data_IF_156465221339
#
_entry.id   IF_156465221339
#
_cell.length_a   1.000
_cell.length_b   1.000
_cell.length_c   1.000
_cell.angle_alpha   90.00
_cell.angle_beta   90.00
_cell.angle_gamma   90.00
#
_symmetry.space_group_name_H-M   'P 1'
#
loop_
_entity.id
_entity.type
_entity.pdbx_description
1 polymer ?
2 water ?
#
# COMPACT_ATOMS: atom_id res chain seq x y z
N UNK A 14 1.79 -16.47 -18.03
CA UNK A 14 2.56 -16.93 -16.84
C UNK A 14 3.02 -15.75 -15.98
N UNK A 15 2.44 -15.62 -14.79
CA UNK A 15 2.79 -14.55 -13.85
C UNK A 15 4.03 -14.91 -13.04
N UNK A 16 4.78 -13.89 -12.62
CA UNK A 16 5.95 -14.10 -11.77
C UNK A 16 5.52 -13.66 -10.37
N UNK A 17 5.98 -14.37 -9.35
CA UNK A 17 5.65 -14.03 -7.97
C UNK A 17 6.92 -13.61 -7.21
N UNK A 18 6.84 -12.48 -6.52
CA UNK A 18 7.94 -11.95 -5.74
C UNK A 18 7.52 -11.84 -4.28
N UNK A 19 8.16 -12.65 -3.43
CA UNK A 19 7.86 -12.69 -2.01
C UNK A 19 8.75 -11.76 -1.17
N UNK A 20 8.22 -10.61 -0.77
CA UNK A 20 8.96 -9.67 0.06
C UNK A 20 8.25 -9.52 1.39
N UNK A 21 7.61 -10.60 1.83
CA UNK A 21 6.88 -10.58 3.09
C UNK A 21 7.63 -11.08 4.32
N UNK A 22 8.81 -11.68 4.14
CA UNK A 22 9.53 -12.23 5.30
C UNK A 22 10.93 -11.70 5.57
N UNK A 23 11.12 -10.39 5.52
CA UNK A 23 12.44 -9.83 5.79
C UNK A 23 12.42 -9.07 7.11
N UNK A 24 13.61 -8.79 7.63
CA UNK A 24 13.71 -8.08 8.90
C UNK A 24 13.27 -6.64 8.87
N UNK A 25 13.15 -5.99 10.05
CA UNK A 25 12.72 -4.59 10.15
C UNK A 25 13.60 -3.57 9.46
N UNK A 26 14.66 -4.02 8.80
CA UNK A 26 15.55 -3.10 8.08
C UNK A 26 15.12 -2.94 6.63
N UNK A 27 14.25 -3.84 6.19
CA UNK A 27 13.73 -3.81 4.82
C UNK A 27 12.80 -2.59 4.84
N UNK A 28 13.19 -1.55 4.11
CA UNK A 28 12.47 -0.29 4.07
C UNK A 28 11.37 -0.16 3.03
N UNK A 29 10.37 0.66 3.34
CA UNK A 29 9.27 0.89 2.42
C UNK A 29 9.84 1.56 1.17
N UNK A 30 10.91 2.35 1.32
CA UNK A 30 11.52 3.04 0.18
C UNK A 30 12.03 2.03 -0.85
N UNK A 31 12.61 0.93 -0.36
CA UNK A 31 13.11 -0.12 -1.25
C UNK A 31 11.91 -0.71 -1.98
N UNK A 32 10.83 -0.95 -1.24
CA UNK A 32 9.63 -1.49 -1.84
C UNK A 32 9.17 -0.61 -2.99
N UNK A 33 9.18 0.71 -2.78
CA UNK A 33 8.78 1.64 -3.83
C UNK A 33 9.68 1.46 -5.06
N UNK A 34 10.98 1.29 -4.82
CA UNK A 34 11.94 1.10 -5.89
C UNK A 34 11.64 -0.17 -6.69
N UNK A 35 11.21 -1.22 -6.00
CA UNK A 35 10.88 -2.49 -6.65
C UNK A 35 9.67 -2.33 -7.59
N UNK A 36 8.58 -1.76 -7.08
CA UNK A 36 7.40 -1.57 -7.92
C UNK A 36 7.71 -0.72 -9.16
N UNK A 37 8.54 0.31 -8.98
CA UNK A 37 8.92 1.16 -10.10
C UNK A 37 9.76 0.37 -11.12
N UNK A 38 10.66 -0.47 -10.62
CA UNK A 38 11.50 -1.29 -11.48
C UNK A 38 10.64 -2.23 -12.31
N UNK A 39 9.63 -2.83 -11.66
CA UNK A 39 8.72 -3.75 -12.32
C UNK A 39 7.87 -3.08 -13.40
N UNK A 40 7.42 -1.85 -13.12
CA UNK A 40 6.63 -1.10 -14.09
C UNK A 40 7.49 -0.86 -15.32
N UNK A 41 8.75 -0.52 -15.08
CA UNK A 41 9.67 -0.23 -16.17
C UNK A 41 10.00 -1.45 -17.04
N UNK A 42 10.33 -2.57 -16.41
CA UNK A 42 10.67 -3.78 -17.16
C UNK A 42 9.44 -4.43 -17.81
N UNK A 43 8.32 -4.48 -17.10
CA UNK A 43 7.12 -5.08 -17.67
C UNK A 43 6.59 -4.15 -18.77
N UNK A 44 6.88 -2.86 -18.64
CA UNK A 44 6.45 -1.91 -19.64
C UNK A 44 7.23 -2.01 -20.94
N UNK A 45 8.37 -2.68 -20.91
CA UNK A 45 9.20 -2.87 -22.09
C UNK A 45 9.06 -4.30 -22.62
N UNK A 46 8.11 -5.04 -22.06
CA UNK A 46 7.84 -6.43 -22.41
C UNK A 46 9.07 -7.31 -22.18
N UNK A 47 9.81 -7.01 -21.12
CA UNK A 47 11.01 -7.76 -20.78
C UNK A 47 10.78 -8.62 -19.56
N UNK A 48 9.62 -8.47 -18.95
CA UNK A 48 9.27 -9.24 -17.76
C UNK A 48 7.81 -9.61 -17.83
N UNK A 49 7.43 -10.75 -17.23
CA UNK A 49 6.04 -11.18 -17.26
C UNK A 49 5.27 -10.40 -16.21
N UNK A 50 3.93 -10.46 -16.24
CA UNK A 50 3.13 -9.73 -15.26
C UNK A 50 3.65 -10.20 -13.89
N UNK A 51 3.68 -9.32 -12.91
CA UNK A 51 4.20 -9.74 -11.61
C UNK A 51 3.33 -9.43 -10.41
N UNK A 52 3.22 -10.41 -9.53
CA UNK A 52 2.48 -10.25 -8.28
C UNK A 52 3.59 -10.13 -7.26
N UNK A 53 3.59 -9.02 -6.53
CA UNK A 53 4.61 -8.78 -5.52
C UNK A 53 3.96 -8.52 -4.16
N UNK A 54 4.27 -9.36 -3.19
CA UNK A 54 3.71 -9.24 -1.84
C UNK A 54 4.77 -8.70 -0.90
N UNK A 55 4.42 -7.68 -0.12
CA UNK A 55 5.40 -7.07 0.76
C UNK A 55 4.87 -6.60 2.10
N UNK A 56 5.76 -6.61 3.09
CA UNK A 56 5.43 -6.20 4.45
C UNK A 56 6.59 -5.43 5.04
N UNK A 57 6.28 -4.38 5.80
CA UNK A 57 7.31 -3.58 6.45
C UNK A 57 6.99 -3.34 7.91
N UNK A 58 8.04 -3.09 8.68
CA UNK A 58 7.93 -2.84 10.12
C UNK A 58 7.51 -1.40 10.37
N UNK A 59 6.75 -1.20 11.44
CA UNK A 59 6.26 0.10 11.87
C UNK A 59 6.69 1.27 11.00
N UNK A 60 5.89 1.60 10.01
CA UNK A 60 6.21 2.71 9.12
C UNK A 60 4.93 3.51 8.81
N UNK A 61 5.09 4.82 8.76
CA UNK A 61 3.98 5.70 8.39
C UNK A 61 4.47 6.37 7.11
N UNK A 62 3.74 6.15 6.03
CA UNK A 62 4.10 6.76 4.76
C UNK A 62 3.19 7.97 4.56
N UNK A 63 3.80 9.16 4.58
CA UNK A 63 3.05 10.40 4.39
C UNK A 63 2.93 10.78 2.93
N UNK A 64 1.92 11.57 2.62
CA UNK A 64 1.76 12.03 1.25
C UNK A 64 2.48 13.36 1.15
N UNK A 65 2.74 13.82 -0.07
CA UNK A 65 3.44 15.09 -0.26
C UNK A 65 2.74 16.19 0.55
N UNK A 66 1.41 16.24 0.48
CA UNK A 66 0.65 17.24 1.21
C UNK A 66 0.79 17.14 2.72
N UNK A 67 0.86 15.93 3.25
CA UNK A 67 1.00 15.76 4.69
C UNK A 67 2.29 16.41 5.18
N UNK A 68 3.35 16.27 4.38
CA UNK A 68 4.67 16.80 4.72
C UNK A 68 4.73 18.32 4.74
N UNK A 69 3.76 18.98 4.12
CA UNK A 69 3.75 20.44 4.09
C UNK A 69 2.81 21.04 5.13
N UNK A 70 2.28 20.22 6.04
CA UNK A 70 1.37 20.72 7.06
C UNK A 70 2.11 21.73 7.94
N UNK A 71 1.38 22.69 8.54
CA UNK A 71 1.96 23.71 9.41
C UNK A 71 2.87 23.26 10.56
N UNK A 72 2.49 22.21 11.27
CA UNK A 72 3.31 21.73 12.38
C UNK A 72 3.76 20.30 12.12
N UNK A 73 4.29 20.10 10.91
CA UNK A 73 4.76 18.78 10.49
C UNK A 73 5.83 18.18 11.40
N UNK A 74 6.80 18.99 11.81
CA UNK A 74 7.86 18.47 12.64
C UNK A 74 7.30 17.91 13.94
N UNK A 75 6.26 18.55 14.47
CA UNK A 75 5.65 18.06 15.70
C UNK A 75 4.86 16.78 15.37
N UNK A 76 4.35 16.69 14.15
CA UNK A 76 3.62 15.50 13.76
C UNK A 76 4.54 14.30 13.61
N UNK A 77 5.69 14.52 13.00
CA UNK A 77 6.68 13.46 12.81
C UNK A 77 7.23 13.02 14.17
N UNK A 78 7.43 13.97 15.07
CA UNK A 78 7.92 13.64 16.41
C UNK A 78 6.96 12.72 17.12
N UNK A 79 5.66 13.00 16.99
CA UNK A 79 4.64 12.19 17.62
C UNK A 79 4.72 10.76 17.06
N UNK A 80 4.85 10.65 15.74
CA UNK A 80 4.94 9.36 15.09
C UNK A 80 6.21 8.60 15.47
N UNK A 81 7.29 9.32 15.71
CA UNK A 81 8.53 8.67 16.14
C UNK A 81 8.33 8.28 17.59
N UNK A 82 7.35 8.90 18.23
CA UNK A 82 7.06 8.58 19.62
C UNK A 82 6.34 7.25 19.70
N UNK A 83 5.75 6.83 18.57
CA UNK A 83 5.05 5.56 18.49
C UNK A 83 5.99 4.48 17.97
N UNK A 84 7.28 4.80 17.91
CA UNK A 84 8.30 3.88 17.42
C UNK A 84 8.06 3.49 15.96
N UNK A 85 7.60 4.46 15.17
CA UNK A 85 7.38 4.23 13.75
C UNK A 85 8.32 5.15 12.99
N UNK A 86 8.93 4.61 11.95
CA UNK A 86 9.81 5.41 11.12
C UNK A 86 8.87 6.15 10.18
N UNK A 87 9.30 7.30 9.68
CA UNK A 87 8.44 8.09 8.80
C UNK A 87 9.11 8.46 7.49
N UNK A 88 8.39 8.27 6.38
CA UNK A 88 8.90 8.63 5.06
C UNK A 88 7.73 9.28 4.32
N UNK A 89 8.03 9.90 3.19
CA UNK A 89 6.99 10.55 2.39
C UNK A 89 6.99 10.02 0.97
N UNK A 90 5.83 9.58 0.48
CA UNK A 90 5.77 9.13 -0.89
C UNK A 90 5.38 10.32 -1.75
N UNK A 91 6.37 10.62 -2.61
CA UNK A 91 6.44 11.72 -3.60
C UNK A 91 5.15 11.85 -4.31
N UNK A 92 4.60 10.76 -4.81
CA UNK A 92 3.31 10.95 -5.42
C UNK A 92 2.39 10.83 -4.20
N UNK A 93 2.12 12.00 -3.57
CA UNK A 93 1.33 12.10 -2.34
C UNK A 93 -0.10 11.56 -2.41
N UNK A 94 -0.46 10.68 -1.49
CA UNK A 94 -1.81 10.12 -1.42
C UNK A 94 -2.39 10.66 -0.13
N UNK A 95 -1.88 10.12 0.94
CA UNK A 95 -2.11 10.56 2.31
C UNK A 95 -1.66 9.49 3.25
N UNK A 96 -1.28 9.93 4.44
CA UNK A 96 -0.74 9.08 5.46
C UNK A 96 -1.43 7.72 5.55
N UNK A 97 -0.60 6.68 5.51
CA UNK A 97 -1.06 5.30 5.60
C UNK A 97 -0.09 4.54 6.51
N UNK A 98 -0.60 3.56 7.24
CA UNK A 98 0.22 2.79 8.16
C UNK A 98 0.73 1.46 7.60
N UNK A 99 1.99 1.16 7.90
CA UNK A 99 2.60 -0.10 7.48
C UNK A 99 3.27 -0.79 8.68
N UNK A 100 2.89 -2.04 8.93
CA UNK A 100 3.48 -2.85 10.00
C UNK A 100 3.36 -4.33 9.68
N UNK A 101 3.84 -5.17 10.59
CA UNK A 101 3.81 -6.62 10.41
C UNK A 101 2.43 -7.22 10.20
N UNK A 102 1.39 -6.48 10.60
CA UNK A 102 0.04 -6.97 10.43
C UNK A 102 -0.61 -6.46 9.15
N UNK A 103 0.17 -5.79 8.31
CA UNK A 103 -0.34 -5.23 7.06
C UNK A 103 0.29 -5.89 5.83
N UNK A 104 -0.54 -6.55 5.04
CA UNK A 104 -0.05 -7.22 3.82
C UNK A 104 -0.30 -6.31 2.63
N UNK A 105 0.75 -6.05 1.87
CA UNK A 105 0.63 -5.21 0.70
C UNK A 105 0.83 -6.06 -0.55
N UNK A 106 -0.02 -5.86 -1.55
CA UNK A 106 0.12 -6.59 -2.79
C UNK A 106 0.21 -5.60 -3.92
N UNK A 107 1.12 -5.85 -4.85
CA UNK A 107 1.29 -5.00 -6.01
C UNK A 107 1.12 -5.87 -7.24
N UNK A 108 0.11 -5.58 -8.05
CA UNK A 108 -0.10 -6.31 -9.27
C UNK A 108 0.46 -5.40 -10.36
N UNK A 109 1.57 -5.83 -10.94
CA UNK A 109 2.21 -5.03 -11.97
C UNK A 109 1.97 -5.68 -13.33
N UNK A 110 1.27 -4.97 -14.21
CA UNK A 110 1.02 -5.49 -15.54
C UNK A 110 1.29 -4.45 -16.62
N UNK A 111 1.33 -4.89 -17.87
CA UNK A 111 1.61 -4.03 -19.02
C UNK A 111 0.48 -3.04 -19.33
N UNK A 112 0.85 -1.77 -19.53
CA UNK A 112 -0.14 -0.76 -19.85
C UNK A 112 -0.61 -0.97 -21.30
N UNK A 113 -1.91 -1.15 -21.49
CA UNK A 113 -2.45 -1.38 -22.82
C UNK A 113 -3.74 -0.60 -23.08
N UNK A 114 -4.08 -0.49 -24.36
CA UNK A 114 -5.28 0.18 -24.82
C UNK A 114 -6.51 -0.53 -24.25
N UNK A 115 -7.41 0.22 -23.65
CA UNK A 115 -8.59 -0.41 -23.09
C UNK A 115 -8.46 -0.85 -21.64
N UNK A 116 -7.26 -0.73 -21.07
CA UNK A 116 -7.06 -1.11 -19.67
C UNK A 116 -6.94 0.19 -18.89
N UNK A 117 -8.09 0.73 -18.50
CA UNK A 117 -8.18 2.00 -17.79
C UNK A 117 -7.69 1.99 -16.34
N UNK A 118 -7.67 3.18 -15.74
CA UNK A 118 -7.27 3.38 -14.34
C UNK A 118 -8.23 2.55 -13.49
N UNK A 119 -9.52 2.74 -13.75
CA UNK A 119 -10.57 2.04 -13.02
C UNK A 119 -10.55 0.55 -13.30
N UNK A 120 -10.10 0.16 -14.49
CA UNK A 120 -10.01 -1.25 -14.84
C UNK A 120 -9.02 -1.87 -13.86
N UNK A 121 -7.92 -1.16 -13.61
CA UNK A 121 -6.91 -1.64 -12.69
C UNK A 121 -7.47 -1.79 -11.28
N UNK A 122 -8.22 -0.80 -10.83
CA UNK A 122 -8.81 -0.84 -9.49
C UNK A 122 -9.81 -1.98 -9.38
N UNK A 123 -10.59 -2.16 -10.44
CA UNK A 123 -11.61 -3.22 -10.49
C UNK A 123 -11.01 -4.62 -10.43
N UNK A 124 -9.87 -4.79 -11.10
CA UNK A 124 -9.18 -6.07 -11.11
C UNK A 124 -8.75 -6.45 -9.70
N UNK A 125 -8.13 -5.51 -8.99
CA UNK A 125 -7.68 -5.75 -7.62
C UNK A 125 -8.89 -6.03 -6.72
N UNK A 126 -9.98 -5.31 -6.95
CA UNK A 126 -11.20 -5.46 -6.17
C UNK A 126 -11.75 -6.88 -6.34
N UNK A 127 -11.92 -7.30 -7.59
CA UNK A 127 -12.41 -8.65 -7.90
C UNK A 127 -11.54 -9.67 -7.22
N UNK A 128 -10.23 -9.46 -7.32
CA UNK A 128 -9.25 -10.35 -6.72
C UNK A 128 -9.49 -10.53 -5.23
N UNK A 129 -9.74 -9.43 -4.52
CA UNK A 129 -9.97 -9.52 -3.08
C UNK A 129 -11.25 -10.28 -2.77
N UNK A 130 -12.33 -9.92 -3.46
CA UNK A 130 -13.62 -10.56 -3.25
C UNK A 130 -13.53 -12.06 -3.47
N UNK A 131 -12.78 -12.47 -4.48
CA UNK A 131 -12.62 -13.90 -4.77
C UNK A 131 -11.83 -14.60 -3.64
N UNK A 132 -10.77 -13.96 -3.16
CA UNK A 132 -9.97 -14.53 -2.08
C UNK A 132 -10.81 -14.79 -0.84
N UNK A 133 -11.89 -14.03 -0.71
CA UNK A 133 -12.77 -14.14 0.44
C UNK A 133 -14.21 -14.39 -0.02
N UNK A 134 -14.37 -15.21 -1.07
CA UNK A 134 -15.69 -15.50 -1.62
C UNK A 134 -16.76 -15.74 -0.56
N UNK A 138 -19.98 -10.67 -1.04
CA UNK A 138 -21.19 -9.84 -1.12
C UNK A 138 -21.17 -8.85 0.04
N UNK A 139 -20.16 -8.99 0.89
CA UNK A 139 -20.00 -8.15 2.06
C UNK A 139 -19.00 -7.02 1.84
N UNK A 140 -18.08 -7.23 0.90
CA UNK A 140 -17.03 -6.26 0.62
C UNK A 140 -17.41 -5.15 -0.34
N UNK A 141 -17.38 -3.91 0.15
CA UNK A 141 -17.69 -2.74 -0.68
C UNK A 141 -16.43 -2.06 -1.15
N UNK A 142 -16.53 -1.39 -2.29
CA UNK A 142 -15.46 -0.58 -2.87
C UNK A 142 -16.13 0.77 -2.79
N UNK A 143 -15.81 1.52 -1.74
CA UNK A 143 -16.44 2.81 -1.48
C UNK A 143 -15.57 3.60 -0.50
N UNK A 144 -15.38 4.89 -0.79
CA UNK A 144 -14.58 5.74 0.08
C UNK A 144 -15.14 5.73 1.50
N UNK A 145 -14.29 5.41 2.46
CA UNK A 145 -14.73 5.41 3.86
C UNK A 145 -14.36 6.72 4.55
N UNK A 146 -15.36 7.57 4.72
CA UNK A 146 -15.19 8.87 5.36
C UNK A 146 -14.88 8.61 6.83
N UNK A 147 -13.81 9.22 7.34
CA UNK A 147 -13.41 8.99 8.71
C UNK A 147 -12.12 8.19 8.77
N UNK A 148 -11.77 7.51 7.66
CA UNK A 148 -10.55 6.70 7.64
C UNK A 148 -9.37 7.48 7.08
N UNK A 149 -8.15 7.01 7.37
CA UNK A 149 -6.98 7.68 6.85
C UNK A 149 -6.76 7.22 5.41
N UNK A 150 -6.08 8.04 4.62
CA UNK A 150 -5.81 7.75 3.21
C UNK A 150 -7.10 7.28 2.51
N UNK A 151 -8.19 8.06 2.66
CA UNK A 151 -9.46 7.68 2.02
C UNK A 151 -9.39 7.77 0.50
N UNK A 152 -10.04 6.80 -0.16
CA UNK A 152 -10.05 6.77 -1.61
C UNK A 152 -11.33 6.13 -2.13
N UNK A 153 -11.62 6.35 -3.41
CA UNK A 153 -12.83 5.81 -4.04
C UNK A 153 -12.88 4.29 -3.93
N UNK A 154 -11.71 3.66 -3.94
CA UNK A 154 -11.68 2.21 -3.86
C UNK A 154 -11.24 1.64 -2.52
N UNK A 155 -11.66 2.29 -1.43
CA UNK A 155 -11.35 1.76 -0.11
C UNK A 155 -12.19 0.48 -0.05
N UNK A 156 -11.68 -0.55 0.62
CA UNK A 156 -12.44 -1.79 0.74
C UNK A 156 -12.89 -1.90 2.20
N UNK A 157 -14.10 -2.39 2.40
CA UNK A 157 -14.62 -2.52 3.75
C UNK A 157 -15.70 -3.58 3.86
N UNK A 158 -16.05 -3.88 5.10
CA UNK A 158 -17.09 -4.84 5.42
C UNK A 158 -17.83 -4.20 6.59
N UNK A 159 -19.16 -4.30 6.58
CA UNK A 159 -19.99 -3.73 7.61
C UNK A 159 -19.62 -2.26 7.82
N UNK A 160 -19.19 -1.61 6.75
CA UNK A 160 -18.84 -0.20 6.79
C UNK A 160 -17.47 0.15 7.34
N UNK A 161 -16.67 -0.86 7.70
CA UNK A 161 -15.35 -0.60 8.25
C UNK A 161 -14.22 -0.93 7.28
N UNK A 162 -13.41 0.08 6.99
CA UNK A 162 -12.30 -0.04 6.06
C UNK A 162 -11.19 -0.99 6.52
N UNK A 163 -10.82 -1.94 5.65
CA UNK A 163 -9.75 -2.90 5.95
C UNK A 163 -8.65 -2.87 4.90
N UNK A 164 -8.87 -2.14 3.80
CA UNK A 164 -7.87 -2.05 2.76
C UNK A 164 -7.97 -0.75 1.97
N UNK A 165 -6.85 -0.34 1.38
CA UNK A 165 -6.80 0.87 0.57
C UNK A 165 -6.07 0.59 -0.73
N UNK A 166 -6.58 1.11 -1.84
CA UNK A 166 -5.97 0.86 -3.13
C UNK A 166 -5.49 2.12 -3.82
N UNK A 167 -4.38 2.00 -4.54
CA UNK A 167 -3.80 3.11 -5.30
C UNK A 167 -3.21 2.51 -6.57
N UNK A 168 -2.87 3.36 -7.52
CA UNK A 168 -2.33 2.90 -8.79
C UNK A 168 -1.16 3.77 -9.19
N UNK A 169 -0.11 3.12 -9.66
CA UNK A 169 1.12 3.78 -10.08
C UNK A 169 1.40 3.38 -11.52
N UNK A 170 1.60 4.37 -12.39
CA UNK A 170 1.85 4.11 -13.79
C UNK A 170 3.06 4.87 -14.31
N UNK A 171 4.12 4.15 -14.66
CA UNK A 171 5.31 4.78 -15.23
C UNK A 171 5.95 3.81 -16.19
N UNK A 172 6.56 4.35 -17.24
CA UNK A 172 7.27 3.58 -18.25
C UNK A 172 6.49 2.51 -18.99
N UNK A 173 5.17 2.67 -19.07
CA UNK A 173 4.37 1.68 -19.78
C UNK A 173 3.92 0.52 -18.91
N UNK A 174 4.19 0.61 -17.62
CA UNK A 174 3.78 -0.45 -16.72
C UNK A 174 2.74 0.07 -15.75
N UNK A 175 1.84 -0.80 -15.30
CA UNK A 175 0.79 -0.42 -14.35
C UNK A 175 0.94 -1.23 -13.08
N UNK A 176 1.04 -0.55 -11.94
CA UNK A 176 1.15 -1.21 -10.65
C UNK A 176 -0.08 -0.89 -9.81
N UNK A 177 -0.95 -1.88 -9.62
CA UNK A 177 -2.13 -1.69 -8.81
C UNK A 177 -1.71 -2.17 -7.44
N UNK A 178 -1.74 -1.28 -6.46
CA UNK A 178 -1.31 -1.65 -5.12
C UNK A 178 -2.42 -1.57 -4.09
N UNK A 179 -2.35 -2.44 -3.09
CA UNK A 179 -3.33 -2.47 -2.03
C UNK A 179 -2.68 -2.79 -0.70
N UNK A 180 -3.16 -2.18 0.37
CA UNK A 180 -2.65 -2.52 1.69
C UNK A 180 -3.83 -3.18 2.37
N UNK A 181 -3.61 -4.38 2.90
CA UNK A 181 -4.66 -5.13 3.57
C UNK A 181 -4.35 -5.22 5.05
N UNK A 182 -5.26 -4.68 5.86
CA UNK A 182 -5.10 -4.73 7.31
C UNK A 182 -5.55 -6.13 7.74
N UNK A 183 -4.58 -7.02 7.93
CA UNK A 183 -4.86 -8.41 8.28
C UNK A 183 -5.08 -8.76 9.74
N UNK A 184 -4.17 -8.33 10.61
CA UNK A 184 -4.30 -8.65 12.02
C UNK A 184 -4.29 -7.41 12.90
N UNK A 185 -4.63 -7.59 14.17
CA UNK A 185 -4.63 -6.48 15.10
C UNK A 185 -5.86 -5.59 15.00
N UNK A 186 -5.73 -4.37 15.51
CA UNK A 186 -6.83 -3.43 15.51
C UNK A 186 -6.72 -2.34 14.46
N UNK A 187 -7.76 -2.21 13.65
CA UNK A 187 -7.75 -1.19 12.63
C UNK A 187 -7.90 0.17 13.27
N UNK A 188 -8.64 0.23 14.37
CA UNK A 188 -8.86 1.49 15.09
C UNK A 188 -7.61 2.04 15.78
N UNK A 189 -6.77 1.17 16.33
CA UNK A 189 -5.57 1.64 17.03
C UNK A 189 -4.63 2.32 16.04
N UNK A 190 -4.56 1.76 14.84
CA UNK A 190 -3.71 2.32 13.79
C UNK A 190 -4.22 3.71 13.44
N UNK A 191 -5.54 3.85 13.39
CA UNK A 191 -6.17 5.12 13.07
C UNK A 191 -5.92 6.17 14.15
N UNK A 192 -5.97 5.77 15.41
CA UNK A 192 -5.74 6.72 16.51
C UNK A 192 -4.36 7.33 16.41
N UNK A 193 -3.39 6.57 15.93
CA UNK A 193 -2.04 7.09 15.79
C UNK A 193 -2.02 8.16 14.70
N UNK A 194 -2.71 7.87 13.60
CA UNK A 194 -2.76 8.81 12.49
C UNK A 194 -3.55 10.05 12.89
N UNK A 195 -4.63 9.85 13.66
CA UNK A 195 -5.44 10.98 14.12
C UNK A 195 -4.53 11.88 14.94
N UNK A 196 -3.71 11.26 15.79
CA UNK A 196 -2.79 12.03 16.61
C UNK A 196 -1.79 12.75 15.70
N UNK A 197 -1.42 12.12 14.59
CA UNK A 197 -0.50 12.76 13.67
C UNK A 197 -1.12 14.05 13.14
N UNK A 198 -2.35 13.97 12.65
CA UNK A 198 -3.01 15.16 12.13
C UNK A 198 -3.26 16.22 13.21
N UNK A 199 -3.59 15.78 14.42
CA UNK A 199 -3.81 16.73 15.52
C UNK A 199 -2.59 17.61 15.73
N UNK A 200 -1.42 16.99 15.80
CA UNK A 200 -0.18 17.71 16.03
C UNK A 200 0.37 18.39 14.77
N UNK A 201 0.05 17.84 13.60
CA UNK A 201 0.54 18.39 12.34
C UNK A 201 -0.27 19.61 11.88
N UNK A 202 -1.58 19.55 12.09
CA UNK A 202 -2.48 20.63 11.72
C UNK A 202 -2.48 21.68 12.83
N UNK A 203 -2.62 21.23 14.07
CA UNK A 203 -2.63 22.09 15.24
C UNK A 203 -3.66 23.23 15.19
N UNK A 204 -4.88 22.92 14.80
CA UNK A 204 -5.91 23.94 14.74
C UNK A 204 -5.64 25.12 13.81
N UNK A 205 -4.72 24.93 12.86
CA UNK A 205 -4.36 25.97 11.92
C UNK A 205 -4.87 25.67 10.52
N UNK A 206 -4.91 26.70 9.66
CA UNK A 206 -5.38 26.51 8.28
C UNK A 206 -4.43 25.54 7.58
N UNK A 207 -4.92 24.83 6.58
CA UNK A 207 -4.08 23.88 5.85
C UNK A 207 -4.28 24.06 4.36
N UNK A 208 -3.35 23.55 3.56
CA UNK A 208 -3.44 23.70 2.11
C UNK A 208 -4.37 22.68 1.45
N UNK A 209 -4.91 21.74 2.24
CA UNK A 209 -5.81 20.73 1.70
C UNK A 209 -6.76 20.21 2.78
N UNK A 210 -7.77 19.48 2.34
CA UNK A 210 -8.76 18.90 3.24
C UNK A 210 -8.21 17.60 3.82
N UNK A 211 -7.58 17.70 4.99
CA UNK A 211 -7.02 16.52 5.64
C UNK A 211 -8.12 15.66 6.24
N UNK A 212 -7.91 14.35 6.28
CA UNK A 212 -8.96 13.50 6.84
C UNK A 212 -9.22 13.78 8.33
N UNK A 213 -10.48 13.70 8.70
CA UNK A 213 -10.89 13.89 10.09
C UNK A 213 -11.10 12.45 10.55
N UNK A 214 -10.04 11.87 11.10
CA UNK A 214 -10.05 10.47 11.53
C UNK A 214 -11.02 10.08 12.62
N UNK A 215 -11.81 9.04 12.30
CA UNK A 215 -12.80 8.44 13.18
C UNK A 215 -12.36 6.97 13.26
N UNK A 216 -11.57 6.62 14.29
CA UNK A 216 -11.04 5.27 14.50
C UNK A 216 -12.00 4.10 14.26
N UNK A 217 -13.24 4.26 14.72
CA UNK A 217 -14.26 3.22 14.60
C UNK A 217 -14.60 2.80 13.17
N UNK A 218 -14.22 3.60 12.18
CA UNK A 218 -14.52 3.28 10.78
C UNK A 218 -13.46 2.42 10.11
N UNK A 219 -12.53 1.88 10.89
CA UNK A 219 -11.45 1.05 10.36
C UNK A 219 -11.27 -0.23 11.16
N UNK A 220 -11.02 -1.35 10.47
CA UNK A 220 -10.86 -2.63 11.14
C UNK A 220 -10.04 -3.61 10.33
N UNK A 221 -9.31 -4.50 11.01
CA UNK A 221 -8.50 -5.50 10.35
C UNK A 221 -9.39 -6.65 9.89
N UNK A 222 -8.90 -7.46 8.97
CA UNK A 222 -9.68 -8.60 8.50
C UNK A 222 -9.97 -9.57 9.64
N UNK A 223 -9.03 -9.73 10.58
CA UNK A 223 -9.26 -10.63 11.71
C UNK A 223 -10.48 -10.18 12.51
N UNK A 224 -10.60 -8.88 12.76
CA UNK A 224 -11.72 -8.34 13.51
C UNK A 224 -13.03 -8.47 12.72
N UNK A 225 -12.97 -8.28 11.41
CA UNK A 225 -14.16 -8.35 10.56
C UNK A 225 -14.65 -9.78 10.30
N UNK A 226 -13.72 -10.70 10.10
CA UNK A 226 -14.11 -12.07 9.84
C UNK A 226 -14.40 -12.84 11.11
N UNK A 227 -14.06 -12.26 12.26
CA UNK A 227 -14.31 -12.94 13.51
C UNK A 227 -13.32 -14.02 13.91
N UNK A 228 -12.26 -14.22 13.13
CA UNK A 228 -11.26 -15.21 13.48
C UNK A 228 -9.89 -14.70 13.07
N UNK A 229 -8.86 -15.05 13.85
CA UNK A 229 -7.49 -14.62 13.57
C UNK A 229 -6.91 -15.08 12.24
N UNK A 230 -6.28 -14.15 11.53
CA UNK A 230 -5.62 -14.46 10.26
C UNK A 230 -4.25 -13.81 10.38
N UNK A 231 -3.26 -14.40 9.72
CA UNK A 231 -1.93 -13.81 9.73
C UNK A 231 -1.63 -13.47 8.28
N UNK A 232 -0.55 -12.73 8.07
CA UNK A 232 -0.18 -12.36 6.71
C UNK A 232 -0.02 -13.55 5.78
N UNK A 233 0.58 -14.64 6.27
CA UNK A 233 0.76 -15.80 5.40
C UNK A 233 -0.56 -16.43 4.97
N UNK A 234 -1.58 -16.45 5.84
CA UNK A 234 -2.88 -17.02 5.45
C UNK A 234 -3.46 -16.24 4.28
N UNK A 235 -3.43 -14.91 4.38
CA UNK A 235 -3.98 -14.07 3.32
C UNK A 235 -3.15 -14.13 2.05
N UNK A 236 -1.85 -14.28 2.20
CA UNK A 236 -0.98 -14.39 1.03
C UNK A 236 -1.35 -15.68 0.30
N UNK A 237 -1.49 -16.76 1.07
CA UNK A 237 -1.84 -18.07 0.51
C UNK A 237 -3.14 -17.98 -0.30
N UNK A 238 -4.14 -17.29 0.27
CA UNK A 238 -5.42 -17.14 -0.41
C UNK A 238 -5.23 -16.49 -1.78
N UNK A 239 -4.43 -15.45 -1.83
CA UNK A 239 -4.18 -14.74 -3.08
C UNK A 239 -3.52 -15.65 -4.10
N UNK A 240 -2.55 -16.42 -3.65
CA UNK A 240 -1.85 -17.36 -4.52
C UNK A 240 -2.81 -18.41 -5.08
N UNK A 241 -3.62 -18.98 -4.21
CA UNK A 241 -4.57 -20.01 -4.63
C UNK A 241 -5.62 -19.41 -5.56
N UNK A 242 -6.08 -18.22 -5.22
CA UNK A 242 -7.08 -17.54 -6.03
C UNK A 242 -6.56 -17.28 -7.43
N UNK A 243 -5.31 -16.86 -7.55
CA UNK A 243 -4.74 -16.58 -8.86
C UNK A 243 -4.60 -17.85 -9.71
N UNK A 244 -4.05 -18.92 -9.13
CA UNK A 244 -3.89 -20.13 -9.91
C UNK A 244 -5.24 -20.76 -10.23
N UNK A 245 -6.17 -20.76 -9.28
CA UNK A 245 -7.49 -21.32 -9.52
C UNK A 245 -8.15 -20.60 -10.70
N UNK A 246 -7.64 -19.41 -11.02
CA UNK A 246 -8.20 -18.65 -12.11
C UNK A 246 -7.38 -18.72 -13.40
N UNK A 247 -6.43 -19.65 -13.43
CA UNK A 247 -5.63 -19.83 -14.63
C UNK A 247 -4.22 -19.28 -14.74
N UNK A 248 -3.69 -18.70 -13.67
CA UNK A 248 -2.35 -18.15 -13.74
C UNK A 248 -1.30 -19.17 -13.28
N UNK A 249 -0.18 -19.19 -13.99
CA UNK A 249 0.93 -20.09 -13.66
C UNK A 249 1.94 -19.25 -12.89
N UNK A 250 1.83 -19.25 -11.56
CA UNK A 250 2.72 -18.48 -10.70
C UNK A 250 4.10 -19.10 -10.51
N UNK A 251 5.14 -18.34 -10.85
CA UNK A 251 6.52 -18.80 -10.72
C UNK A 251 7.36 -17.90 -9.81
N UNK A 252 7.89 -18.48 -8.73
CA UNK A 252 8.71 -17.74 -7.77
C UNK A 252 10.10 -17.43 -8.34
N UNK A 253 10.30 -16.18 -8.75
CA UNK A 253 11.57 -15.77 -9.33
C UNK A 253 12.11 -14.50 -8.68
N UNK A 254 13.34 -14.14 -9.03
CA UNK A 254 13.97 -12.94 -8.52
C UNK A 254 14.10 -11.97 -9.69
N UNK A 255 14.61 -10.76 -9.44
CA UNK A 255 14.77 -9.80 -10.53
C UNK A 255 15.87 -10.26 -11.45
N UNK A 256 15.81 -9.80 -12.70
CA UNK A 256 16.84 -10.13 -13.67
C UNK A 256 17.96 -9.13 -13.42
N UNK A 257 19.07 -9.30 -14.12
CA UNK A 257 20.22 -8.41 -13.97
C UNK A 257 19.88 -6.97 -14.36
N UNK A 258 19.15 -6.79 -15.46
CA UNK A 258 18.76 -5.46 -15.91
C UNK A 258 17.81 -4.81 -14.90
N UNK A 259 16.95 -5.61 -14.29
CA UNK A 259 16.02 -5.06 -13.31
C UNK A 259 16.77 -4.56 -12.09
N UNK A 260 17.82 -5.28 -11.70
CA UNK A 260 18.60 -4.87 -10.54
C UNK A 260 19.25 -3.52 -10.81
N UNK A 261 19.63 -3.29 -12.07
CA UNK A 261 20.25 -2.04 -12.45
C UNK A 261 19.21 -0.92 -12.31
N UNK A 262 18.01 -1.17 -12.82
CA UNK A 262 16.93 -0.20 -12.72
C UNK A 262 16.57 0.02 -11.25
N UNK A 263 16.62 -1.05 -10.47
CA UNK A 263 16.29 -0.95 -9.05
C UNK A 263 17.24 0.02 -8.34
N UNK A 264 18.54 -0.16 -8.54
CA UNK A 264 19.50 0.73 -7.89
C UNK A 264 19.24 2.17 -8.30
N UNK A 265 19.07 2.38 -9.60
CA UNK A 265 18.81 3.72 -10.13
C UNK A 265 17.53 4.30 -9.53
N UNK A 266 16.45 3.52 -9.53
CA UNK A 266 15.18 3.97 -8.98
C UNK A 266 15.28 4.24 -7.47
N UNK A 267 16.00 3.38 -6.76
CA UNK A 267 16.14 3.55 -5.31
C UNK A 267 16.95 4.80 -4.96
N UNK A 268 17.93 5.12 -5.79
CA UNK A 268 18.75 6.29 -5.54
C UNK A 268 17.90 7.55 -5.68
N UNK A 269 17.07 7.60 -6.72
CA UNK A 269 16.21 8.76 -6.93
C UNK A 269 15.21 8.86 -5.78
N UNK A 270 14.49 7.78 -5.53
CA UNK A 270 13.50 7.73 -4.46
C UNK A 270 14.09 8.11 -3.11
N UNK A 271 15.24 7.53 -2.78
CA UNK A 271 15.89 7.80 -1.51
C UNK A 271 16.33 9.24 -1.30
N UNK A 272 16.66 9.92 -2.39
CA UNK A 272 17.10 11.32 -2.33
C UNK A 272 15.89 12.25 -2.21
N UNK A 273 14.82 11.93 -2.92
CA UNK A 273 13.62 12.76 -2.87
C UNK A 273 12.93 12.68 -1.52
N UNK A 274 13.14 11.58 -0.80
CA UNK A 274 12.55 11.43 0.52
C UNK A 274 13.35 12.25 1.52
N UNK A 275 14.69 12.13 1.46
CA UNK A 275 15.55 12.87 2.36
C UNK A 275 15.26 14.37 2.24
N UNK A 276 15.03 14.83 1.01
CA UNK A 276 14.73 16.23 0.76
C UNK A 276 13.43 16.60 1.44
N UNK A 277 12.34 16.05 0.93
CA UNK A 277 11.00 16.29 1.47
C UNK A 277 10.99 16.35 2.99
N UNK A 278 12.02 15.82 3.62
CA UNK A 278 12.16 15.84 5.06
C UNK A 278 13.31 16.80 5.39
#
# INVERSE_FOLDING_TARGET
XSLSLLLQQHLSQPWRFLDHTSFGPTFQALQSFAYDDTLCTSIGKSQSPPTLRAWVHHNTVVLGIQDSRLPQIKAGIEALKGFQHDVIVRNSGGLAVVLDSGILNLSLVLKEEKGFSIDDGYELMYELICSMFQDHREQIEAREIVGSYCPGSYDLSIDGKKFAGISQRRIRGGVAVQIYLCVSGSGAERAKMIRTFYDKAVAGQPTKFVYPRIKPETMASLSELLGQPHNVSDVLLKALMTLQQHGASLLTESLSADEWLLYEQHFARISERNEKLLAEEGHHHHHH
#
